data_IF_686053376607
#
_entry.id   IF_686053376607
#
_cell.length_a   1.000
_cell.length_b   1.000
_cell.length_c   1.000
_cell.angle_alpha   90.00
_cell.angle_beta   90.00
_cell.angle_gamma   90.00
#
_symmetry.space_group_name_H-M   'P 1'
#
loop_
_entity.id
_entity.type
_entity.pdbx_description
1 polymer ?
#
# COMPACT_ATOMS: atom_id res chain seq x y z
N UNK A 1 -6.48 8.76 8.39
CA UNK A 1 -4.93 9.16 8.04
C UNK A 1 -5.64 10.14 6.72
N UNK A 2 -4.53 10.79 6.05
CA UNK A 2 -5.17 11.80 4.86
C UNK A 2 -4.61 11.07 3.60
N UNK A 3 -5.05 11.41 2.58
CA UNK A 3 -4.39 10.66 1.41
C UNK A 3 -3.39 11.53 0.83
N UNK A 4 -1.91 11.28 -0.07
CA UNK A 4 -1.30 12.27 -0.29
C UNK A 4 -1.76 13.89 -1.13
N UNK A 5 -0.93 14.17 -0.91
CA UNK A 5 -1.03 15.90 -1.53
C UNK A 5 -0.86 15.99 -2.89
N UNK A 6 0.67 15.17 -2.89
CA UNK A 6 1.33 15.54 -4.24
C UNK A 6 1.67 14.20 -4.90
N UNK A 7 1.95 13.96 -6.36
CA UNK A 7 2.27 12.65 -6.80
C UNK A 7 3.70 12.17 -6.09
N UNK A 8 4.41 13.13 -5.84
CA UNK A 8 5.84 12.48 -5.17
C UNK A 8 5.59 11.43 -3.52
N UNK A 9 4.88 11.82 -2.77
CA UNK A 9 4.42 11.82 -1.57
C UNK A 9 3.31 10.32 -1.73
N UNK A 10 2.86 10.26 -3.00
CA UNK A 10 1.94 9.17 -3.25
C UNK A 10 3.16 8.02 -4.05
N UNK A 11 4.48 8.54 -4.73
CA UNK A 11 5.20 7.66 -5.08
C UNK A 11 6.02 6.75 -3.79
N UNK A 12 6.06 7.85 -2.66
CA UNK A 12 6.97 7.40 -1.55
C UNK A 12 6.06 6.40 -0.78
N UNK A 13 4.47 6.93 -0.66
CA UNK A 13 3.86 6.07 0.27
C UNK A 13 3.47 4.45 -0.74
N UNK A 14 4.16 4.15 -2.26
CA UNK A 14 3.88 3.40 -2.48
C UNK A 14 5.19 2.37 -2.38
N UNK A 15 6.18 3.13 -2.53
CA UNK A 15 7.62 2.44 -2.05
C UNK A 15 7.58 1.93 -0.30
N UNK A 16 6.97 2.81 0.43
CA UNK A 16 6.90 2.64 1.79
C UNK A 16 6.21 0.99 1.42
N UNK A 17 5.10 0.81 1.45
CA UNK A 17 4.46 -0.15 1.45
C UNK A 17 5.03 -1.30 0.80
N UNK A 18 5.61 -1.25 -0.56
CA UNK A 18 6.90 -2.40 -0.85
C UNK A 18 7.60 -2.61 0.37
N UNK A 19 8.52 -2.11 1.01
CA UNK A 19 9.22 -1.94 2.12
C UNK A 19 9.17 -3.00 3.10
N UNK A 20 7.36 -2.44 3.76
CA UNK A 20 6.86 -3.01 4.49
C UNK A 20 6.47 -4.36 4.22
N UNK A 21 5.91 -4.58 2.92
CA UNK A 21 6.53 -6.08 2.79
C UNK A 21 7.15 -6.74 2.66
N UNK A 22 8.54 -6.33 2.11
CA UNK A 22 9.81 -6.98 2.49
C UNK A 22 10.11 -7.25 3.53
N UNK A 23 9.71 -6.12 4.32
CA UNK A 23 9.97 -6.48 6.08
C UNK A 23 9.16 -7.37 6.93
N UNK A 24 8.14 -7.82 6.64
CA UNK A 24 7.09 -8.65 7.04
C UNK A 24 7.10 -9.77 6.46
N UNK A 25 7.83 -10.26 5.35
CA UNK A 25 8.17 -11.52 4.35
C UNK A 25 9.22 -11.93 5.70
N UNK A 26 10.49 -10.87 5.68
CA UNK A 26 11.63 -10.96 6.11
C UNK A 26 11.64 -11.35 8.37
N UNK A 27 10.45 -10.60 8.78
CA UNK A 27 9.50 -11.21 10.14
C UNK A 27 9.39 -12.80 10.63
N UNK A 28 8.97 -12.90 9.44
CA UNK A 28 7.67 -14.06 9.46
C UNK A 28 8.75 -15.24 8.79
N UNK A 29 9.81 -14.98 8.26
CA UNK A 29 10.99 -16.17 7.76
C UNK A 29 11.77 -16.24 9.05
N UNK A 30 11.98 -15.26 9.78
CA UNK A 30 12.80 -15.94 11.17
C UNK A 30 11.89 -16.35 12.25
N UNK A 31 10.46 -15.93 12.15
CA UNK A 31 9.64 -17.04 13.35
C UNK A 31 8.77 -18.21 12.60
N UNK A 32 9.36 -18.64 11.25
CA UNK A 32 9.34 -20.30 10.29
C UNK A 32 9.77 -21.24 11.85
N UNK A 33 8.86 -22.03 12.18
CA UNK A 33 9.38 -23.47 12.80
C UNK A 33 8.68 -24.20 11.37
N UNK A 34 9.14 -25.34 11.60
CA UNK A 34 8.97 -26.58 10.47
C UNK A 34 7.42 -26.61 10.25
N UNK A 35 6.50 -25.87 9.96
CA UNK A 35 5.25 -25.85 9.52
C UNK A 35 4.98 -24.42 8.41
N UNK A 36 6.13 -23.92 8.42
CA UNK A 36 6.00 -22.86 7.07
C UNK A 36 5.80 -21.69 6.81
N UNK A 37 5.47 -21.04 6.06
CA UNK A 37 4.72 -19.35 6.43
C UNK A 37 3.35 -20.02 6.17
N UNK A 38 2.52 -18.55 7.32
CA UNK A 38 1.15 -18.54 7.05
C UNK A 38 0.10 -18.13 5.65
N UNK A 39 -0.99 -19.34 5.61
CA UNK A 39 -1.72 -19.00 4.06
C UNK A 39 -1.79 -16.92 3.70
N UNK A 40 -1.70 -16.27 4.67
CA UNK A 40 -1.99 -15.36 4.97
C UNK A 40 -0.87 -14.39 3.44
N UNK A 41 0.53 -14.96 4.03
CA UNK A 41 1.62 -14.56 3.52
C UNK A 41 1.90 -15.23 2.68
N UNK A 42 0.96 -16.02 1.74
CA UNK A 42 1.04 -16.20 0.25
C UNK A 42 0.52 -15.17 -0.91
N UNK A 43 -0.49 -14.73 -0.31
CA UNK A 43 -1.05 -13.51 -0.84
C UNK A 43 -0.54 -12.06 -0.39
N UNK A 44 0.99 -12.29 -0.05
CA UNK A 44 1.53 -10.96 -0.13
C UNK A 44 2.63 -10.62 -1.65
N UNK A 45 2.89 -11.90 -1.97
CA UNK A 45 3.51 -11.88 -3.45
C UNK A 45 2.82 -11.39 -4.49
N UNK A 46 1.43 -11.78 -4.75
CA UNK A 46 1.16 -10.85 -5.55
C UNK A 46 0.77 -9.28 -5.13
N UNK A 47 0.39 -9.23 -3.91
CA UNK A 47 0.36 -7.97 -3.48
C UNK A 47 1.35 -7.08 -4.04
N UNK A 48 2.75 -7.10 -3.57
CA UNK A 48 3.93 -6.74 -3.92
C UNK A 48 3.94 -7.21 -5.32
N UNK A 49 4.04 -7.80 -6.57
CA UNK A 49 4.20 -7.80 -7.71
C UNK A 49 3.39 -6.40 -8.25
N UNK A 50 1.94 -5.96 -7.69
CA UNK A 50 1.26 -5.23 -8.38
C UNK A 50 1.20 -4.27 -8.04
N UNK A 51 2.02 -3.76 -6.50
CA UNK A 51 2.90 -2.49 -6.09
C UNK A 51 4.12 -2.54 -7.04
N UNK A 52 5.05 -3.56 -7.56
CA UNK A 52 5.76 -2.78 -8.08
C UNK A 52 5.53 -2.30 -9.36
N UNK A 53 4.65 -2.84 -10.04
CA UNK A 53 3.80 -2.28 -11.65
C UNK A 53 3.25 -1.23 -11.31
N UNK A 54 2.47 -0.54 -9.89
CA UNK A 54 1.83 0.59 -10.29
C UNK A 54 3.22 1.68 -9.19
N UNK A 55 4.69 1.58 -8.83
CA UNK A 55 5.72 1.96 -8.87
C UNK A 55 6.21 1.99 -10.28
N UNK A 56 6.26 1.30 -11.24
CA UNK A 56 7.06 1.48 -12.63
C UNK A 56 5.70 2.89 -13.67
N UNK A 57 4.72 2.04 -13.06
CA UNK A 57 3.68 3.19 -14.34
C UNK A 57 4.36 4.79 -13.28
N UNK A 58 4.21 5.19 -12.42
CA UNK A 58 4.47 6.02 -11.51
C UNK A 58 6.23 6.13 -11.92
N UNK A 59 6.91 5.72 -11.82
CA UNK A 59 8.27 6.14 -12.32
C UNK A 59 8.47 6.68 -14.08
N UNK A 60 7.73 5.51 -14.67
CA UNK A 60 7.75 6.00 -16.54
C UNK A 60 6.84 7.67 -16.32
N UNK A 61 6.01 8.20 -15.53
CA UNK A 61 5.12 9.04 -15.06
C UNK A 61 3.76 9.03 -16.71
N UNK A 62 3.44 7.35 -16.64
CA UNK A 62 2.10 6.64 -17.13
C UNK A 62 0.89 6.52 -16.36
N UNK A 63 1.27 7.11 -15.11
CA UNK A 63 0.38 6.80 -14.00
C UNK A 63 -0.94 7.74 -14.21
N UNK A 64 -2.10 6.92 -14.12
CA UNK A 64 -3.30 8.21 -13.82
C UNK A 64 -3.76 8.22 -12.97
N UNK A 65 -4.54 8.82 -11.69
CA UNK A 65 -5.59 8.33 -11.03
C UNK A 65 -6.78 8.16 -11.32
N UNK A 66 -8.12 7.80 -10.44
CA UNK A 66 -9.21 7.44 -11.27
C UNK A 66 -9.02 5.85 -11.58
N UNK A 67 -10.64 5.82 -11.93
CA UNK A 67 -11.10 4.16 -12.00
C UNK A 67 -11.29 3.18 -11.20
N UNK A 68 -11.17 1.98 -10.94
CA UNK A 68 -11.46 1.10 -10.96
C UNK A 68 -10.56 0.84 -9.28
N UNK A 69 -10.96 0.08 -8.16
CA UNK A 69 -9.74 -0.40 -6.79
C UNK A 69 -8.98 -1.22 -8.08
N UNK A 70 -7.80 -0.95 -7.71
CA UNK A 70 -6.55 -1.55 -7.88
C UNK A 70 -6.53 -2.81 -7.43
N UNK A 71 -6.33 -4.14 -8.39
CA UNK A 71 -6.52 -5.47 -8.43
C UNK A 71 -5.91 -6.18 -7.12
N UNK A 72 -5.09 -5.57 -6.60
CA UNK A 72 -4.59 -5.78 -5.09
C UNK A 72 -5.88 -5.91 -4.26
N UNK A 73 -6.71 -5.34 -4.17
CA UNK A 73 -7.88 -5.10 -3.24
C UNK A 73 -8.40 -6.71 -3.37
N UNK A 74 -8.71 -7.20 -4.25
CA UNK A 74 -9.07 -8.09 -3.97
C UNK A 74 -8.58 -9.42 -3.53
N UNK A 75 -7.76 -9.21 -3.16
CA UNK A 75 -6.21 -10.32 -1.87
C UNK A 75 -6.57 -9.49 -0.50
N UNK A 76 -6.77 -8.56 -0.41
CA UNK A 76 -6.97 -7.43 0.50
C UNK A 76 -8.51 -8.23 1.37
N UNK A 77 -9.36 -7.94 0.58
CA UNK A 77 -10.58 -8.65 0.81
C UNK A 77 -10.53 -10.22 1.33
N UNK A 78 -9.85 -10.85 0.29
CA UNK A 78 -9.61 -12.53 1.16
C UNK A 78 -8.96 -12.36 2.04
N UNK A 79 -7.88 -11.46 2.25
CA UNK A 79 -7.33 -11.61 3.95
C UNK A 79 -8.30 -11.49 5.07
N UNK A 80 -8.69 -12.79 6.04
CA UNK A 80 -9.98 -12.41 7.06
C UNK A 80 -8.75 -11.95 8.60
N UNK A 81 -7.97 -11.43 8.40
CA UNK A 81 -7.10 -10.94 9.18
C UNK A 81 -7.01 -9.70 9.25
N UNK A 82 -7.52 -9.33 10.24
CA UNK A 82 -8.24 -7.57 11.29
C UNK A 82 -6.52 -7.22 11.56
N UNK A 83 -5.83 -8.04 11.46
CA UNK A 83 -4.18 -7.70 12.15
C UNK A 83 -2.86 -7.16 11.33
N UNK A 84 -3.34 -7.69 10.00
CA UNK A 84 -2.03 -7.22 9.49
C UNK A 84 -1.55 -5.48 8.92
N UNK A 85 -0.21 -5.67 10.14
CA UNK A 85 0.01 -4.10 9.69
C UNK A 85 -0.13 -3.62 8.50
N UNK A 86 0.30 -4.11 7.50
CA UNK A 86 0.45 -3.09 6.41
C UNK A 86 -0.54 -2.83 5.61
N UNK A 87 -2.40 -3.12 6.09
CA UNK A 87 -3.36 -3.36 5.53
C UNK A 87 -3.45 -1.81 5.48
N UNK A 88 -3.43 -0.60 6.48
CA UNK A 88 -3.52 1.01 6.33
C UNK A 88 -3.19 1.51 4.92
N UNK A 89 -1.60 0.94 5.06
CA UNK A 89 -1.10 1.49 3.87
C UNK A 89 -2.18 1.25 1.96
N UNK A 90 -2.29 -0.21 2.17
CA UNK A 90 -2.45 -0.53 0.82
C UNK A 90 -4.26 0.11 0.75
N UNK A 91 -4.80 0.01 1.59
CA UNK A 91 -6.39 1.09 2.00
C UNK A 91 -6.08 2.58 1.63
N UNK A 92 -4.77 3.13 1.74
CA UNK A 92 -4.59 4.39 1.63
C UNK A 92 -4.22 4.42 -0.01
N UNK A 93 -3.06 3.70 -0.16
CA UNK A 93 -3.01 3.69 -1.90
C UNK A 93 -4.13 3.34 -2.58
N UNK A 94 -4.77 2.81 -2.68
CA UNK A 94 -6.02 2.43 -3.23
C UNK A 94 -7.25 3.63 -2.94
N UNK A 95 -7.29 4.09 -2.40
CA UNK A 95 -8.02 5.17 -1.56
C UNK A 95 -7.53 6.56 -2.04
N UNK A 96 -6.27 6.64 -2.67
CA UNK A 96 -5.74 7.72 -3.46
C UNK A 96 -6.02 7.49 -5.03
N UNK A 97 -5.86 6.52 -5.37
CA UNK A 97 -5.43 6.30 -6.33
C UNK A 97 -7.47 6.21 -7.16
N UNK A 98 -7.74 5.24 -6.01
CA UNK A 98 -9.44 6.20 -6.30
C UNK A 98 -10.18 7.68 -6.82
N UNK A 99 -9.47 8.05 -6.01
CA UNK A 99 -10.25 9.57 -5.70
C UNK A 99 -9.18 10.36 -5.72
N UNK A 100 -8.07 10.50 -6.33
CA UNK A 100 -6.57 11.41 -6.68
C UNK A 100 -6.04 11.93 -5.36
N UNK A 101 -5.86 12.90 -5.15
CA UNK A 101 -4.29 13.73 -4.48
C UNK A 101 -5.62 14.44 -3.33
N UNK A 102 -5.38 14.45 -2.38
CA UNK A 102 -5.91 15.41 -1.19
C UNK A 102 -5.70 17.10 -1.46
N UNK A 103 -7.20 17.49 -2.06
CA UNK A 103 -7.09 18.88 -2.04
C UNK A 103 -7.49 19.73 -0.73
N UNK A 104 -7.81 19.15 -0.22
CA UNK A 104 -8.41 20.14 1.15
C UNK A 104 -6.79 20.93 1.85
N UNK A 105 -7.34 21.73 2.17
CA UNK A 105 -6.45 22.41 3.37
C UNK A 105 -6.21 21.68 4.61
N UNK A 106 -4.57 21.74 4.70
CA UNK A 106 -4.07 20.52 5.74
C UNK A 106 -5.00 21.16 7.55
N UNK A 107 -5.48 20.11 7.60
CA UNK A 107 -6.13 20.39 9.27
C UNK A 107 -4.85 21.20 10.12
N UNK A 108 -4.09 20.85 9.78
CA UNK A 108 -2.78 21.16 10.81
C UNK A 108 -1.84 22.04 9.83
N UNK A 109 -2.14 22.95 8.79
CA UNK A 109 -1.94 24.14 8.35
C UNK A 109 -2.52 25.35 9.66
N UNK A 110 -1.23 26.35 9.99
CA UNK A 110 -1.69 27.18 11.01
C UNK A 110 -1.91 26.94 12.26
N UNK A 111 -1.55 25.26 12.78
CA UNK A 111 -2.17 25.26 14.01
C UNK A 111 -0.66 25.66 15.25
N UNK A 112 0.29 26.17 14.18
CA UNK A 112 1.45 26.24 14.85
C UNK A 112 2.06 27.50 14.79
N UNK A 113 1.29 28.80 14.36
CA UNK A 113 0.87 30.13 14.98
C UNK A 113 1.15 30.88 16.45
#
# INVERSE_FOLDING_TARGET
MMRPRTLEAFHELVKQALFEIDELRAAVEYELDEEGPPPELELLGPIRAELEELLARLDAGSYDFGGEPLRYMAHIQALDTPGLPIRPLLLRINDTHCHGLETGPDPFDGLYD
#
